data_IF_599404003502
#
_entry.id   IF_599404003502
#
_cell.length_a   1.000
_cell.length_b   1.000
_cell.length_c   1.000
_cell.angle_alpha   90.00
_cell.angle_beta   90.00
_cell.angle_gamma   90.00
#
_symmetry.space_group_name_H-M   'P 1'
#
loop_
_entity.id
_entity.type
_entity.pdbx_description
1 polymer ?
#
# COMPACT_ATOMS: atom_id res chain seq x y z
N UNK A 1 -26.12 2.97 -5.82
CA UNK A 1 -25.15 2.37 -5.26
C UNK A 1 -24.11 3.76 -5.21
N UNK A 2 -23.77 4.29 -4.39
CA UNK A 2 -22.48 5.47 -4.30
C UNK A 2 -21.44 5.15 -3.64
N UNK A 3 -20.59 5.44 -4.53
CA UNK A 3 -18.82 5.31 -4.08
C UNK A 3 -18.11 5.95 -3.61
N UNK A 4 -17.24 6.50 -2.31
CA UNK A 4 -16.10 7.26 -2.41
C UNK A 4 -14.71 6.77 -2.40
N UNK A 5 -13.84 7.39 -3.04
CA UNK A 5 -12.52 7.60 -3.11
C UNK A 5 -11.59 8.53 -2.17
N UNK A 6 -11.96 7.71 -1.00
CA UNK A 6 -11.50 9.27 0.09
C UNK A 6 -9.35 9.42 -0.14
N UNK A 7 -9.09 10.65 -0.49
CA UNK A 7 -7.90 10.11 -1.06
C UNK A 7 -7.32 9.80 -2.09
N UNK A 8 -8.03 10.84 -3.22
CA UNK A 8 -7.24 10.89 -4.57
C UNK A 8 -6.16 11.14 -4.64
N UNK A 9 -4.94 10.85 -4.14
CA UNK A 9 -3.75 10.74 -4.23
C UNK A 9 -3.43 10.33 -6.05
N UNK A 10 -2.24 10.15 -6.30
CA UNK A 10 -2.08 8.58 -7.37
C UNK A 10 -2.91 7.76 -7.46
N UNK A 11 -2.76 6.52 -6.56
CA UNK A 11 -3.43 5.52 -6.51
C UNK A 11 -4.80 5.66 -6.64
N UNK A 12 -5.49 6.55 -5.37
CA UNK A 12 -7.09 6.79 -5.63
C UNK A 12 -7.64 7.54 -6.86
N UNK A 13 -6.60 8.67 -7.50
CA UNK A 13 -7.07 8.90 -8.77
C UNK A 13 -7.35 7.42 -9.54
N UNK A 14 -6.36 6.86 -9.99
CA UNK A 14 -6.35 5.49 -10.93
C UNK A 14 -7.75 4.43 -10.65
N UNK A 15 -7.86 4.49 -9.22
CA UNK A 15 -8.42 3.43 -8.78
C UNK A 15 -10.08 3.96 -9.15
N UNK A 16 -10.42 5.34 -8.32
CA UNK A 16 -11.60 5.77 -9.12
C UNK A 16 -11.75 6.22 -10.37
N UNK A 17 -11.07 7.01 -11.34
CA UNK A 17 -11.31 6.94 -12.56
C UNK A 17 -11.33 5.31 -13.49
N UNK A 18 -10.80 4.04 -12.92
CA UNK A 18 -11.27 2.97 -13.49
C UNK A 18 -12.02 2.11 -13.21
N UNK A 19 -13.18 2.56 -11.90
CA UNK A 19 -14.57 2.13 -11.83
C UNK A 19 -15.21 3.30 -11.97
N UNK A 20 -15.22 4.66 -12.22
CA UNK A 20 -15.41 5.41 -13.46
C UNK A 20 -15.84 4.50 -14.23
N UNK A 21 -14.75 4.61 -15.28
CA UNK A 21 -15.35 3.73 -16.64
C UNK A 21 -15.53 2.69 -16.98
N UNK A 22 -15.84 2.12 -15.64
CA UNK A 22 -16.60 0.82 -15.30
C UNK A 22 -17.54 0.84 -14.73
N UNK A 23 -18.13 1.77 -14.89
CA UNK A 23 -19.70 2.51 -14.97
C UNK A 23 -20.36 2.45 -13.51
N UNK A 24 -19.47 2.30 -12.23
CA UNK A 24 -19.45 2.82 -11.19
C UNK A 24 -20.05 4.07 -10.88
N UNK A 25 -20.99 4.70 -9.88
CA UNK A 25 -21.38 6.02 -9.75
C UNK A 25 -20.11 6.32 -8.46
N UNK A 26 -18.77 6.69 -9.14
CA UNK A 26 -17.77 6.96 -8.20
C UNK A 26 -17.78 8.80 -7.99
N UNK A 27 -17.03 9.08 -6.36
CA UNK A 27 -17.18 10.52 -6.19
C UNK A 27 -15.37 10.79 -5.53
N UNK A 28 -14.75 10.87 -6.12
CA UNK A 28 -12.83 11.39 -6.56
C UNK A 28 -12.35 12.03 -5.53
N UNK A 29 -12.53 12.23 -3.85
CA UNK A 29 -12.35 13.17 -2.98
C UNK A 29 -11.07 13.50 -2.66
N UNK A 30 -10.14 14.37 -2.89
CA UNK A 30 -8.96 14.91 -2.24
C UNK A 30 -9.09 16.78 -1.92
N UNK A 31 -8.04 16.40 -0.94
CA UNK A 31 -7.75 18.00 -0.15
C UNK A 31 -7.31 19.28 -1.23
N UNK A 32 -6.36 18.39 -2.54
CA UNK A 32 -5.94 19.08 -3.20
C UNK A 32 -6.25 20.14 -4.41
N UNK A 33 -7.05 21.45 -4.11
CA UNK A 33 -7.56 22.09 -4.36
C UNK A 33 -7.05 21.98 -6.19
N UNK A 34 -6.08 22.04 -6.59
CA UNK A 34 -5.32 22.14 -7.95
C UNK A 34 -5.84 20.40 -8.68
N UNK A 35 -5.62 19.77 -7.75
CA UNK A 35 -5.81 18.67 -8.24
C UNK A 35 -7.49 17.89 -8.62
N UNK A 36 -8.11 18.68 -8.03
CA UNK A 36 -9.56 18.45 -7.73
C UNK A 36 -10.32 19.30 -8.98
N UNK A 37 -9.91 20.73 -9.56
CA UNK A 37 -9.92 21.56 -10.74
C UNK A 37 -9.36 21.00 -11.73
N UNK A 38 -8.22 20.57 -11.85
CA UNK A 38 -7.46 19.52 -12.92
C UNK A 38 -8.08 18.49 -13.45
N UNK A 39 -8.96 17.49 -12.56
CA UNK A 39 -10.15 16.39 -12.40
C UNK A 39 -11.16 16.76 -13.01
N UNK A 40 -12.11 18.17 -12.74
CA UNK A 40 -13.18 18.34 -12.77
C UNK A 40 -13.17 18.99 -14.55
N UNK A 41 -11.99 19.83 -14.92
CA UNK A 41 -11.87 20.51 -15.90
C UNK A 41 -11.62 19.45 -17.04
N UNK A 42 -10.37 18.24 -17.18
CA UNK A 42 -9.73 17.58 -17.84
C UNK A 42 -9.87 16.25 -17.87
N UNK A 43 -10.89 15.74 -16.64
CA UNK A 43 -10.72 14.37 -16.18
C UNK A 43 -9.81 13.54 -15.38
N UNK A 44 -9.57 12.70 -14.90
CA UNK A 44 -8.08 11.91 -14.64
C UNK A 44 -7.17 11.61 -16.06
N UNK A 45 -6.60 11.97 -16.05
CA UNK A 45 -5.44 11.90 -17.27
C UNK A 45 -4.59 10.69 -16.40
N UNK A 46 -4.66 9.61 -17.25
CA UNK A 46 -3.58 8.51 -16.65
C UNK A 46 -2.39 7.95 -17.81
N UNK A 47 -1.52 8.42 -17.51
CA UNK A 47 -0.09 7.93 -18.27
C UNK A 47 0.03 6.89 -17.75
N UNK A 48 0.24 5.38 -18.46
CA UNK A 48 0.97 4.72 -18.40
C UNK A 48 2.23 4.48 -19.25
N UNK A 49 3.46 4.81 -17.90
CA UNK A 49 4.72 4.45 -18.51
C UNK A 49 5.25 3.18 -18.93
N UNK A 50 4.47 2.14 -18.31
CA UNK A 50 5.21 0.62 -18.57
C UNK A 50 4.51 0.07 -20.01
N UNK A 51 2.93 0.39 -20.24
CA UNK A 51 2.04 0.22 -21.64
C UNK A 51 2.81 1.04 -22.56
N UNK A 52 3.15 2.27 -22.25
CA UNK A 52 3.53 3.44 -22.98
C UNK A 52 1.98 4.21 -23.70
N UNK A 53 0.94 4.26 -22.91
CA UNK A 53 -0.18 4.56 -22.93
C UNK A 53 -0.84 5.72 -22.31
N UNK A 54 -1.69 6.53 -22.76
CA UNK A 54 -2.02 7.81 -22.08
C UNK A 54 -3.55 7.47 -22.33
N UNK A 55 -4.40 8.04 -21.17
CA UNK A 55 -6.00 7.84 -21.26
C UNK A 55 -6.62 8.37 -19.69
N UNK A 56 -7.56 9.47 -21.01
CA UNK A 56 -8.31 10.37 -19.65
C UNK A 56 -9.84 10.30 -19.02
N UNK A 57 -9.90 9.92 -18.40
CA UNK A 57 -11.20 9.53 -18.20
C UNK A 57 -11.85 10.82 -16.96
N UNK A 58 -13.77 11.28 -17.54
CA UNK A 58 -14.11 12.08 -16.67
C UNK A 58 -14.52 11.29 -15.73
N UNK A 59 -14.41 12.41 -14.35
CA UNK A 59 -14.56 12.16 -13.10
C UNK A 59 -15.12 12.83 -12.13
N UNK A 60 -16.31 12.78 -11.45
CA UNK A 60 -16.81 13.40 -10.32
C UNK A 60 -15.97 13.66 -9.35
N UNK A 61 -14.71 14.53 -9.82
CA UNK A 61 -13.95 15.03 -8.21
C UNK A 61 -14.36 16.23 -7.43
N UNK A 62 -14.35 16.53 -6.27
CA UNK A 62 -14.46 17.43 -5.58
C UNK A 62 -13.77 17.29 -3.80
N UNK A 63 -13.92 18.77 -3.25
CA UNK A 63 -13.22 18.91 -2.06
C UNK A 63 -13.64 17.70 -1.26
N UNK A 64 -13.40 17.82 0.23
CA UNK A 64 -14.06 17.24 1.01
C UNK A 64 -14.99 17.81 1.75
N UNK A 65 -15.07 19.08 1.81
CA UNK A 65 -15.86 20.62 2.24
C UNK A 65 -17.43 20.53 1.11
N UNK A 66 -17.38 20.12 -0.29
CA UNK A 66 -18.26 19.71 -0.83
C UNK A 66 -19.25 17.85 -0.65
N UNK A 67 -18.74 17.27 -0.35
CA UNK A 67 -19.27 15.84 0.53
C UNK A 67 -20.74 16.32 1.58
N UNK A 68 -21.87 15.85 0.17
CA UNK A 68 -23.53 16.25 0.82
C UNK A 68 -24.04 15.16 1.08
N UNK A 69 -23.63 14.17 0.37
CA UNK A 69 -24.16 12.22 0.69
C UNK A 69 -23.51 11.47 1.56
N UNK A 70 -24.26 10.79 1.73
CA UNK A 70 -24.03 9.55 2.21
C UNK A 70 -23.51 8.53 1.19
N UNK A 71 -22.50 7.59 1.46
CA UNK A 71 -21.58 6.22 0.73
C UNK A 71 -22.40 5.24 1.30
N UNK A 72 -22.32 4.24 0.19
CA UNK A 72 -22.39 2.77 0.74
C UNK A 72 -21.37 2.10 0.73
N UNK A 73 -20.20 2.70 -0.20
CA UNK A 73 -18.76 2.20 -0.07
C UNK A 73 -17.67 3.39 0.28
N UNK A 74 -16.87 3.60 1.32
CA UNK A 74 -15.87 4.40 0.98
C UNK A 74 -14.32 3.78 1.01
N UNK A 75 -13.75 3.98 0.31
CA UNK A 75 -12.08 3.49 -0.16
C UNK A 75 -11.23 4.34 0.51
N UNK A 76 -10.98 4.23 1.77
CA UNK A 76 -9.88 4.92 2.12
C UNK A 76 -8.71 4.93 1.88
N UNK A 77 -8.17 6.06 1.02
CA UNK A 77 -6.59 6.27 0.42
C UNK A 77 -5.88 7.21 0.47
N UNK A 78 -5.73 8.10 1.82
CA UNK A 78 -5.09 8.79 2.59
C UNK A 78 -3.93 8.09 3.54
N UNK A 79 -2.85 8.79 3.58
CA UNK A 79 -1.64 8.55 4.68
C UNK A 79 -2.50 8.00 5.85
N UNK A 80 -2.51 7.08 6.49
CA UNK A 80 -2.56 6.21 7.79
C UNK A 80 -2.73 7.60 9.33
N UNK A 81 -1.41 8.05 8.96
CA UNK A 81 -1.43 9.44 10.15
C UNK A 81 -2.42 9.94 10.77
N UNK A 82 -3.45 10.07 9.57
CA UNK A 82 -4.72 10.99 9.38
C UNK A 82 -5.59 10.39 9.82
N UNK A 83 -5.63 8.91 9.92
CA UNK A 83 -7.01 8.29 10.21
C UNK A 83 -7.79 8.63 11.48
N UNK A 84 -7.47 9.47 12.37
CA UNK A 84 -8.53 9.32 13.60
C UNK A 84 -9.19 10.55 13.15
N UNK A 85 -8.73 11.58 12.35
CA UNK A 85 -9.39 13.00 12.00
C UNK A 85 -10.10 12.78 11.01
N UNK A 86 -9.85 12.15 9.88
CA UNK A 86 -10.61 11.31 8.77
C UNK A 86 -11.79 10.04 8.92
N UNK A 87 -11.73 9.44 9.85
CA UNK A 87 -12.80 8.78 9.99
C UNK A 87 -13.66 8.80 10.94
N UNK A 88 -13.05 10.40 11.92
CA UNK A 88 -14.73 10.90 12.15
C UNK A 88 -14.99 12.21 11.64
N UNK A 89 -14.60 12.52 10.50
CA UNK A 89 -15.42 13.29 9.64
C UNK A 89 -16.00 12.46 8.80
N UNK A 90 -15.63 11.39 8.44
CA UNK A 90 -16.12 10.03 7.04
C UNK A 90 -17.81 9.73 7.72
N UNK A 91 -17.49 9.36 9.10
CA UNK A 91 -18.55 8.74 10.02
C UNK A 91 -19.79 9.17 9.63
N UNK A 92 -19.97 10.09 9.76
CA UNK A 92 -21.42 10.68 9.69
C UNK A 92 -21.93 10.68 8.12
N UNK A 93 -21.08 10.64 7.07
CA UNK A 93 -21.32 10.21 5.19
C UNK A 93 -20.85 8.49 4.72
N UNK A 94 -21.14 8.08 6.30
CA UNK A 94 -21.00 6.58 5.78
C UNK A 94 -22.83 6.19 5.97
N UNK A 95 -23.49 5.42 4.92
CA UNK A 95 -24.69 5.26 5.38
C UNK A 95 -24.94 3.81 6.54
N UNK A 96 -26.00 3.77 7.05
CA UNK A 96 -25.99 2.88 8.26
C UNK A 96 -25.16 1.78 7.91
N UNK A 97 -25.41 0.92 6.34
CA UNK A 97 -24.88 -0.56 6.47
C UNK A 97 -23.73 -0.40 5.36
N UNK A 98 -23.15 1.27 5.15
CA UNK A 98 -22.00 1.24 4.03
C UNK A 98 -20.89 0.81 4.92
N UNK A 99 -19.86 0.30 4.53
CA UNK A 99 -18.46 0.06 4.86
C UNK A 99 -17.23 1.26 4.57
N UNK A 100 -16.48 0.72 5.12
CA UNK A 100 -15.08 1.30 4.69
C UNK A 100 -14.11 0.45 4.77
N UNK A 101 -13.59 0.50 3.36
CA UNK A 101 -12.38 -0.59 2.67
C UNK A 101 -10.70 0.34 2.46
N UNK A 102 -10.07 0.03 3.46
CA UNK A 102 -8.81 0.82 3.53
C UNK A 102 -8.01 0.07 2.29
N UNK A 103 -7.41 0.92 1.67
CA UNK A 103 -6.42 0.24 0.45
C UNK A 103 -5.09 1.13 1.12
N UNK A 104 -4.74 1.48 2.32
CA UNK A 104 -3.78 2.10 2.42
C UNK A 104 -2.30 1.08 3.22
N UNK A 105 -1.10 1.79 3.24
CA UNK A 105 -0.09 0.36 3.41
C UNK A 105 0.05 0.00 5.11
N UNK A 106 0.68 -0.83 4.92
CA UNK A 106 0.76 -1.15 6.62
C UNK A 106 -0.58 -2.13 7.21
N UNK A 107 -1.01 -1.99 8.35
CA UNK A 107 -2.19 -2.27 9.06
C UNK A 107 -3.29 -1.63 9.32
N UNK A 108 -3.72 -0.33 8.35
CA UNK A 108 -4.63 0.38 8.73
C UNK A 108 -5.94 -0.33 9.47
N UNK A 109 -6.05 -1.48 9.30
CA UNK A 109 -7.76 -2.01 9.48
C UNK A 109 -8.48 -1.50 11.03
N UNK A 110 -7.10 -1.44 11.97
CA UNK A 110 -7.23 -1.49 13.75
C UNK A 110 -7.93 -0.01 13.96
N UNK A 111 -7.40 1.23 13.02
CA UNK A 111 -7.71 2.21 13.38
C UNK A 111 -9.17 2.55 12.33
N UNK A 112 -9.44 1.79 11.37
CA UNK A 112 -10.77 1.98 10.89
C UNK A 112 -11.52 1.45 11.84
N UNK A 113 -11.22 -0.15 12.31
CA UNK A 113 -12.20 -0.77 13.29
C UNK A 113 -12.61 0.03 14.68
N UNK A 114 -11.91 0.66 15.33
CA UNK A 114 -12.35 1.29 16.17
C UNK A 114 -13.44 2.23 16.11
N UNK A 115 -13.49 3.02 14.75
CA UNK A 115 -14.33 4.18 14.14
C UNK A 115 -15.64 3.58 14.11
N UNK A 116 -15.70 2.54 12.96
CA UNK A 116 -16.98 2.17 12.11
C UNK A 116 -17.12 0.55 12.78
N UNK A 117 -16.83 0.19 13.27
CA UNK A 117 -16.80 -1.52 14.20
C UNK A 117 -16.20 -2.54 12.98
N UNK A 118 -16.47 -3.40 13.54
CA UNK A 118 -15.57 -4.98 12.72
C UNK A 118 -16.23 -5.01 11.80
N UNK A 119 -17.46 -5.41 11.18
CA UNK A 119 -18.75 -5.88 10.24
C UNK A 119 -18.69 -4.53 9.37
N UNK A 120 -18.23 -3.63 9.33
CA UNK A 120 -18.47 -2.39 8.50
C UNK A 120 -16.74 -2.13 7.93
N UNK A 121 -16.04 -2.98 8.51
CA UNK A 121 -14.44 -2.75 8.31
C UNK A 121 -13.40 -3.82 7.40
N UNK A 122 -12.89 -3.01 5.95
CA UNK A 122 -12.60 -4.16 4.74
C UNK A 122 -11.22 -3.40 4.43
N UNK A 123 -10.67 -4.39 4.03
CA UNK A 123 -9.23 -4.24 3.41
C UNK A 123 -9.35 -4.64 1.88
N UNK A 124 -8.46 -3.90 1.56
CA UNK A 124 -8.26 -3.85 -0.09
C UNK A 124 -6.10 -3.77 -0.57
N UNK A 125 -5.77 -5.10 -0.70
CA UNK A 125 -4.10 -4.90 -0.53
C UNK A 125 -3.93 -4.71 -2.03
N UNK A 126 -3.71 -3.12 -2.64
CA UNK A 126 -3.40 -3.52 -4.27
C UNK A 126 -2.04 -3.04 -4.23
N UNK A 127 -1.63 -3.80 -5.64
CA UNK A 127 -0.14 -4.83 -6.19
C UNK A 127 -0.24 -3.89 -7.47
N UNK A 128 -0.67 -2.52 -7.27
CA UNK A 128 0.38 -1.45 -8.56
C UNK A 128 0.58 -0.74 -7.78
N UNK A 129 1.63 0.43 -8.52
CA UNK A 129 1.90 2.14 -8.21
C UNK A 129 1.82 2.99 -9.09
N UNK A 130 1.90 4.17 -8.92
CA UNK A 130 1.10 5.69 -9.56
C UNK A 130 2.05 6.22 -8.90
N UNK A 131 2.29 7.56 -9.59
CA UNK A 131 2.69 8.84 -9.30
C UNK A 131 2.00 9.82 -9.64
N UNK A 132 2.28 10.70 -8.51
CA UNK A 132 1.23 12.40 -8.71
C UNK A 132 2.24 13.31 -9.58
N UNK A 133 1.27 13.36 -10.75
CA UNK A 133 2.09 14.50 -11.71
C UNK A 133 1.43 15.71 -11.54
N UNK A 134 0.50 16.30 -10.78
CA UNK A 134 0.05 17.05 -10.35
C UNK A 134 -1.52 17.24 -11.40
N UNK A 135 -2.63 18.62 -11.14
CA UNK A 135 -3.70 19.47 -11.73
C UNK A 135 -4.27 18.08 -12.62
N UNK A 136 -4.92 16.58 -11.92
CA UNK A 136 -5.80 16.03 -12.59
C UNK A 136 -4.61 14.54 -13.27
N UNK A 137 -3.54 14.70 -13.22
CA UNK A 137 -2.31 13.91 -14.14
C UNK A 137 -1.74 13.14 -13.13
N UNK A 138 -1.59 11.85 -13.26
CA UNK A 138 -1.09 10.74 -12.91
C UNK A 138 -0.49 9.71 -13.37
N UNK A 139 0.97 9.38 -13.20
CA UNK A 139 1.87 8.28 -13.99
C UNK A 139 1.34 6.96 -12.98
N UNK A 140 0.35 5.61 -13.96
CA UNK A 140 0.79 4.79 -13.74
C UNK A 140 1.82 3.85 -13.91
N UNK A 141 2.92 3.49 -12.94
CA UNK A 141 3.99 2.85 -12.68
C UNK A 141 3.93 1.32 -13.41
N UNK A 142 2.89 0.96 -13.23
CA UNK A 142 2.44 -0.89 -13.02
C UNK A 142 1.82 -0.51 -14.73
N UNK A 143 2.23 -1.81 -15.44
CA UNK A 143 1.49 -2.17 -16.89
C UNK A 143 -0.16 -2.66 -16.36
N UNK A 144 -1.03 -2.34 -16.86
CA UNK A 144 -2.14 -2.54 -16.81
C UNK A 144 -2.94 -3.78 -16.40
N UNK A 145 -2.50 -4.62 -17.10
CA UNK A 145 -2.46 -6.35 -17.02
C UNK A 145 -1.98 -6.96 -16.02
N UNK A 146 -0.85 -6.08 -15.37
CA UNK A 146 -0.73 -6.63 -14.34
C UNK A 146 -0.80 -6.14 -12.67
N UNK A 147 -1.88 -5.09 -12.84
CA UNK A 147 -1.95 -4.46 -11.55
C UNK A 147 -3.63 -5.27 -11.38
N UNK A 148 -3.66 -5.74 -9.75
CA UNK A 148 -4.27 -6.61 -8.96
C UNK A 148 -4.46 -6.19 -7.82
N UNK A 149 -5.64 -6.02 -6.89
CA UNK A 149 -6.10 -5.85 -5.87
C UNK A 149 -6.31 -7.56 -5.08
N UNK A 150 -6.32 -7.36 -4.13
CA UNK A 150 -6.85 -8.34 -2.98
C UNK A 150 -7.77 -7.88 -1.98
N UNK A 151 -8.68 -7.87 -1.61
CA UNK A 151 -10.23 -7.46 -1.00
C UNK A 151 -10.12 -8.65 0.05
N UNK A 152 -10.95 -8.40 1.77
CA UNK A 152 -11.56 -9.08 2.12
C UNK A 152 -12.01 -8.58 3.27
N UNK A 153 -12.68 -8.93 4.24
CA UNK A 153 -13.20 -8.37 5.71
C UNK A 153 -11.87 -8.38 6.55
N UNK A 154 -12.25 -7.62 7.74
CA UNK A 154 -11.35 -7.39 8.88
C UNK A 154 -11.81 -8.90 10.21
N UNK A 155 -11.57 -10.00 9.90
CA UNK A 155 -11.35 -11.36 10.65
C UNK A 155 -12.27 -12.24 9.68
N UNK A 156 -12.09 -13.57 9.07
CA UNK A 156 -12.78 -14.17 8.62
C UNK A 156 -14.16 -13.80 7.31
N UNK A 157 -12.85 -13.17 6.39
CA UNK A 157 -13.81 -13.09 4.99
C UNK A 157 -14.75 -11.78 4.64
N UNK A 158 -15.67 -11.49 5.62
CA UNK A 158 -16.44 -10.41 5.53
C UNK A 158 -17.71 -10.16 4.82
N UNK A 159 -18.76 -10.03 5.10
CA UNK A 159 -20.13 -10.46 4.44
C UNK A 159 -20.76 -9.55 3.23
N UNK A 160 -19.93 -8.73 3.00
CA UNK A 160 -19.90 -8.03 2.33
C UNK A 160 -18.34 -7.88 1.13
N UNK A 161 -17.42 -8.90 1.31
CA UNK A 161 -16.40 -9.45 0.61
C UNK A 161 -17.22 -9.57 -1.06
N UNK A 162 -18.09 -10.27 -1.18
CA UNK A 162 -18.46 -10.43 -2.96
C UNK A 162 -19.04 -8.67 -3.24
N UNK A 163 -19.77 -7.90 -2.35
CA UNK A 163 -20.26 -6.58 -2.94
C UNK A 163 -18.93 -5.86 -3.60
N UNK A 164 -17.73 -5.72 -2.76
CA UNK A 164 -16.55 -5.45 -3.05
C UNK A 164 -16.15 -6.12 -4.24
N UNK A 165 -15.84 -6.87 -4.38
CA UNK A 165 -15.24 -7.91 -5.68
C UNK A 165 -15.98 -7.67 -6.82
N UNK A 166 -17.49 -7.32 -6.88
CA UNK A 166 -18.18 -6.57 -7.98
C UNK A 166 -17.88 -5.35 -8.03
N UNK A 167 -17.68 -4.53 -7.08
CA UNK A 167 -17.03 -3.30 -7.47
C UNK A 167 -16.03 -3.43 -8.16
N UNK A 168 -14.97 -4.17 -7.41
CA UNK A 168 -13.33 -4.20 -7.91
C UNK A 168 -13.52 -4.41 -9.43
N UNK A 169 -14.30 -4.92 -9.96
CA UNK A 169 -13.99 -6.16 -10.97
C UNK A 169 -14.45 -5.16 -12.24
N UNK A 170 -15.27 -3.96 -12.08
CA UNK A 170 -15.86 -2.90 -13.07
C UNK A 170 -14.29 -2.16 -13.50
N UNK A 171 -13.66 -1.87 -12.65
CA UNK A 171 -11.95 -1.26 -12.87
C UNK A 171 -11.36 -2.33 -13.40
N UNK A 172 -11.14 -3.82 -13.38
CA UNK A 172 -10.58 -4.90 -13.94
C UNK A 172 -11.72 -5.26 -15.54
N UNK A 173 -13.26 -5.07 -15.79
CA UNK A 173 -13.11 -4.95 -17.21
C UNK A 173 -12.95 -3.52 -17.60
N UNK A 174 -12.79 -2.59 -17.19
CA UNK A 174 -12.44 -1.58 -17.83
C UNK A 174 -11.44 -1.29 -18.48
N UNK A 175 -10.36 -2.37 -17.82
CA UNK A 175 -8.77 -2.36 -18.54
C UNK A 175 -8.83 -3.32 -19.47
N UNK A 176 -9.46 -4.09 -18.86
CA UNK A 176 -9.63 -5.99 -19.98
C UNK A 176 -8.66 -6.94 -19.13
N UNK A 177 -8.44 -6.04 -17.99
CA UNK A 177 -7.78 -7.06 -16.82
C UNK A 177 -8.08 -7.73 -15.90
N UNK A 178 -9.20 -9.23 -16.34
CA UNK A 178 -9.44 -9.92 -15.52
C UNK A 178 -9.48 -10.43 -14.53
N UNK A 179 -8.12 -10.56 -14.00
CA UNK A 179 -7.69 -10.70 -12.84
C UNK A 179 -6.72 -9.52 -11.84
N UNK A 180 -7.90 -8.07 -12.10
CA UNK A 180 -7.61 -7.34 -11.30
C UNK A 180 -7.95 -7.47 -9.70
N UNK A 181 -9.07 -8.23 -9.50
CA UNK A 181 -9.42 -8.29 -8.12
C UNK A 181 -9.42 -9.86 -7.99
N UNK A 182 -8.96 -10.01 -6.69
CA UNK A 182 -9.02 -11.81 -5.88
C UNK A 182 -10.04 -11.27 -4.35
N UNK A 183 -10.24 -12.45 -3.88
CA UNK A 183 -10.79 -12.30 -2.52
C UNK A 183 -10.19 -13.47 -1.47
N UNK A 184 -9.89 -12.51 -0.19
CA UNK A 184 -9.19 -13.43 0.60
C UNK A 184 -9.48 -13.38 1.95
N UNK A 185 -9.99 -15.02 2.68
CA UNK A 185 -10.72 -14.93 3.97
C UNK A 185 -9.58 -15.17 5.24
N UNK A 186 -8.27 -14.32 4.19
CA UNK A 186 -7.17 -14.45 4.95
C UNK A 186 -6.08 -12.93 4.98
N UNK A 187 -7.21 -11.84 4.84
CA UNK A 187 -6.52 -10.46 5.17
C UNK A 187 -5.58 -9.67 5.82
N UNK A 188 -5.70 -10.44 7.11
CA UNK A 188 -3.88 -10.02 7.72
C UNK A 188 -3.07 -11.08 7.34
N UNK A 189 -2.95 -12.30 6.72
CA UNK A 189 -1.98 -12.80 6.02
C UNK A 189 -1.52 -11.94 4.73
N UNK A 190 -2.63 -11.31 3.51
CA UNK A 190 -2.44 -10.53 2.74
C UNK A 190 -1.56 -9.40 3.37
N UNK A 191 -2.03 -8.77 4.40
CA UNK A 191 -1.29 -7.69 4.96
C UNK A 191 0.23 -7.30 5.66
N UNK A 192 0.37 -8.46 5.79
CA UNK A 192 1.59 -9.06 6.54
C UNK A 192 2.44 -9.27 5.51
N UNK A 193 2.03 -9.98 4.58
CA UNK A 193 2.98 -10.31 3.21
C UNK A 193 2.92 -9.32 2.67
N UNK A 194 2.13 -8.58 1.86
CA UNK A 194 2.80 -7.02 1.98
C UNK A 194 3.27 -6.43 2.75
N UNK A 195 3.46 -6.22 3.98
CA UNK A 195 4.25 -5.43 4.93
C UNK A 195 5.43 -5.80 4.91
N UNK A 196 6.02 -6.98 5.24
CA UNK A 196 7.41 -7.59 5.06
C UNK A 196 8.33 -7.36 3.82
N UNK A 197 7.17 -6.99 2.61
CA UNK A 197 7.85 -6.75 1.38
C UNK A 197 7.92 -4.86 1.73
N UNK A 198 7.64 -4.49 1.81
CA UNK A 198 7.74 -2.46 2.21
C UNK A 198 8.44 -2.47 3.36
N UNK A 199 8.33 -3.07 4.48
CA UNK A 199 9.45 -2.80 5.40
C UNK A 199 10.85 -3.19 4.72
N UNK A 200 10.94 -4.23 4.23
CA UNK A 200 12.96 -4.79 3.54
C UNK A 200 12.87 -3.88 3.05
N UNK A 201 11.98 -3.24 1.94
CA UNK A 201 12.63 -2.83 0.34
C UNK A 201 12.25 -1.01 0.42
N UNK A 202 10.99 -0.76 0.92
CA UNK A 202 10.99 1.01 1.61
C UNK A 202 11.47 1.23 2.33
N UNK A 203 11.69 0.71 3.79
CA UNK A 203 12.79 1.27 4.16
C UNK A 203 13.85 1.02 3.78
N UNK A 204 14.45 0.07 3.78
CA UNK A 204 15.97 0.77 3.19
C UNK A 204 16.42 1.57 1.80
N UNK A 205 15.17 1.59 0.93
CA UNK A 205 14.83 2.51 -0.07
C UNK A 205 14.75 4.33 0.63
N UNK A 206 14.47 4.31 1.74
CA UNK A 206 14.37 5.53 2.26
C UNK A 206 15.51 5.88 2.66
N UNK A 207 16.36 5.09 3.70
CA UNK A 207 17.88 5.38 4.29
C UNK A 207 18.97 5.62 3.49
N UNK A 208 18.74 4.65 1.79
CA UNK A 208 19.80 4.44 0.73
C UNK A 208 19.60 5.32 -0.50
N UNK A 209 18.58 5.78 -0.27
CA UNK A 209 18.06 6.33 -2.44
C UNK A 209 18.02 5.09 -3.35
N UNK A 210 18.16 4.07 -2.89
CA UNK A 210 18.21 3.16 -3.66
C UNK A 210 16.71 2.37 -3.95
N UNK A 211 16.66 1.93 -5.43
CA UNK A 211 15.56 1.32 -6.11
C UNK A 211 15.78 -0.15 -5.30
N UNK A 212 14.25 -1.18 -5.62
CA UNK A 212 14.13 -2.07 -4.87
C UNK A 212 14.69 -3.33 -5.64
N UNK A 213 15.44 -2.86 -7.11
CA UNK A 213 16.56 -3.80 -7.82
C UNK A 213 17.74 -3.78 -7.68
N UNK A 214 18.49 -2.40 -6.85
CA UNK A 214 19.94 -2.35 -5.86
C UNK A 214 19.92 -2.89 -5.19
N UNK A 215 19.22 -2.55 -4.21
CA UNK A 215 18.63 -3.18 -2.82
C UNK A 215 18.68 -4.96 -3.16
N UNK A 216 18.35 -5.43 -3.56
CA UNK A 216 18.32 -6.87 -4.05
C UNK A 216 19.42 -7.08 -4.80
N UNK A 217 20.44 -6.61 -5.40
CA UNK A 217 21.30 -6.71 -5.86
C UNK A 217 22.42 -6.82 -4.40
N UNK A 218 22.16 -5.53 -3.82
CA UNK A 218 23.56 -5.27 -3.35
C UNK A 218 23.85 -6.34 -2.06
N UNK A 219 25.69 -6.45 -1.84
CA UNK A 219 25.66 -7.51 -1.16
C UNK A 219 25.23 -7.32 0.27
N UNK A 220 25.32 -5.82 1.10
CA UNK A 220 24.79 -6.06 1.96
C UNK A 220 23.33 -5.82 2.70
N UNK A 221 23.03 -4.60 1.21
CA UNK A 221 21.70 -4.40 1.48
C UNK A 221 20.58 -5.67 1.39
N UNK A 222 21.17 -6.55 0.62
CA UNK A 222 20.16 -8.09 0.28
C UNK A 222 20.05 -8.80 1.90
N UNK A 223 21.40 -8.66 2.84
CA UNK A 223 21.30 -9.32 3.72
C UNK A 223 20.27 -8.97 4.66
N UNK A 224 20.52 -7.62 4.75
CA UNK A 224 19.48 -6.50 5.79
C UNK A 224 17.89 -6.58 5.13
N UNK A 225 17.84 -6.29 3.95
CA UNK A 225 16.76 -6.95 3.60
C UNK A 225 15.98 -8.35 3.98
N UNK A 226 16.55 -9.55 3.68
CA UNK A 226 16.17 -10.81 4.52
C UNK A 226 16.34 -11.29 5.40
N UNK A 227 16.91 -10.07 6.25
CA UNK A 227 16.72 -10.05 7.98
C UNK A 227 15.98 -9.46 8.17
N UNK A 228 15.45 -8.60 7.81
CA UNK A 228 13.85 -7.52 7.77
C UNK A 228 12.38 -8.71 7.59
N UNK A 229 12.62 -9.06 6.55
CA UNK A 229 11.45 -10.07 5.65
C UNK A 229 11.15 -11.22 6.86
N UNK A 230 12.73 -11.62 7.65
CA UNK A 230 12.41 -12.44 8.69
C UNK A 230 11.82 -11.89 10.02
N UNK A 231 12.03 -10.68 10.46
CA UNK A 231 11.66 -10.17 11.62
C UNK A 231 10.26 -10.29 11.43
N UNK A 232 9.70 -9.26 10.28
CA UNK A 232 8.34 -9.52 9.76
C UNK A 232 7.66 -11.27 9.66
N UNK A 233 8.17 -11.85 9.13
CA UNK A 233 7.29 -13.45 9.16
C UNK A 233 7.57 -14.41 10.64
N UNK A 234 8.53 -13.71 11.61
CA UNK A 234 8.54 -14.18 13.18
C UNK A 234 7.58 -13.53 13.73
N UNK A 235 7.05 -12.32 13.47
CA UNK A 235 6.14 -11.39 14.39
C UNK A 235 4.68 -12.02 13.70
N UNK A 236 4.78 -11.95 12.20
CA UNK A 236 3.40 -12.90 11.82
C UNK A 236 2.95 -14.26 12.53
N UNK A 237 4.34 -15.14 12.60
CA UNK A 237 4.13 -16.43 13.13
C UNK A 237 3.55 -16.25 14.65
N UNK A 238 4.33 -15.53 15.36
CA UNK A 238 3.57 -15.68 16.94
C UNK A 238 2.62 -14.39 17.18
N UNK A 239 2.12 -14.14 16.22
CA UNK A 239 0.32 -13.42 16.02
C UNK A 239 -0.57 -14.75 15.84
N UNK A 240 -0.44 -15.81 15.11
CA UNK A 240 -0.96 -16.64 14.47
C UNK A 240 -1.28 -16.47 13.42
N UNK A 241 -0.48 -15.21 12.11
CA UNK A 241 -1.14 -15.01 10.97
C UNK A 241 -0.30 -16.51 10.21
N UNK A 242 -1.09 -16.86 8.92
CA UNK A 242 -0.56 -17.45 8.28
C UNK A 242 0.00 -16.11 6.63
N UNK A 243 1.01 -16.40 6.26
CA UNK A 243 1.14 -15.36 5.57
C UNK A 243 0.58 -15.78 4.07
N UNK A 244 -0.06 -14.99 3.15
CA UNK A 244 -0.27 -15.36 1.89
C UNK A 244 0.29 -15.20 0.91
N UNK A 245 0.05 -16.01 -0.18
CA UNK A 245 1.02 -16.06 -1.38
C UNK A 245 1.23 -14.92 -1.97
N UNK A 246 2.07 -14.39 -2.38
CA UNK A 246 2.50 -12.71 -3.10
C UNK A 246 2.49 -13.45 -4.67
N UNK A 247 1.86 -13.14 -5.39
CA UNK A 247 2.19 -13.64 -7.09
C UNK A 247 1.94 -14.72 -7.31
N UNK A 248 1.33 -15.90 -6.72
CA UNK A 248 1.60 -16.96 -6.16
C UNK A 248 3.21 -17.52 -5.67
N UNK A 249 3.86 -16.87 -5.25
CA UNK A 249 5.01 -17.50 -4.56
C UNK A 249 4.84 -16.90 -2.85
N UNK A 250 5.17 -18.29 -2.39
CA UNK A 250 4.66 -18.85 -0.67
C UNK A 250 7.08 -17.87 -0.11
N UNK A 251 6.19 -16.91 0.51
CA UNK A 251 7.50 -16.11 0.87
C UNK A 251 8.41 -16.83 2.24
N UNK A 252 7.24 -17.93 2.88
CA UNK A 252 7.84 -18.65 4.02
C UNK A 252 8.49 -19.90 3.44
N UNK A 253 8.22 -20.57 2.17
CA UNK A 253 8.86 -21.50 2.05
C UNK A 253 9.74 -20.96 1.22
N UNK A 254 10.30 -19.85 0.38
CA UNK A 254 11.36 -19.06 -0.23
C UNK A 254 12.32 -18.81 0.48
N UNK A 255 11.86 -18.36 1.70
CA UNK A 255 13.00 -16.99 2.42
C UNK A 255 12.77 -17.47 4.40
N UNK A 256 11.96 -18.30 4.79
CA UNK A 256 12.23 -18.85 5.79
C UNK A 256 13.13 -19.57 6.35
N UNK A 257 13.89 -20.34 5.39
CA UNK A 257 14.73 -21.71 6.00
C UNK A 257 16.22 -20.92 6.46
N UNK A 258 16.12 -21.23 7.95
CA UNK A 258 17.75 -20.22 8.24
C UNK A 258 18.54 -20.99 8.69
N UNK A 259 18.93 -22.32 7.88
CA UNK A 259 19.94 -22.90 7.57
C UNK A 259 21.18 -22.66 6.90
N UNK A 260 22.29 -22.78 6.80
CA UNK A 260 23.49 -22.18 5.87
C UNK A 260 22.77 -22.28 4.71
N UNK A 261 22.65 -23.28 4.23
CA UNK A 261 22.51 -23.52 2.49
C UNK A 261 21.00 -23.09 2.72
N UNK A 262 19.81 -22.82 2.81
CA UNK A 262 18.48 -22.17 3.12
C UNK A 262 18.66 -20.70 2.88
N UNK A 263 19.68 -19.49 4.11
CA UNK A 263 20.31 -18.50 3.50
C UNK A 263 20.98 -18.16 2.41
N UNK A 264 21.89 -19.01 2.21
CA UNK A 264 22.44 -19.13 0.59
C UNK A 264 21.10 -19.30 -0.43
N UNK A 265 20.27 -19.72 -0.36
CA UNK A 265 19.19 -20.10 -1.16
C UNK A 265 18.32 -18.99 -1.48
N UNK A 266 18.03 -18.09 -0.06
CA UNK A 266 17.14 -17.05 -0.42
C UNK A 266 18.05 -16.27 -0.43
N UNK A 267 19.33 -15.98 -0.02
CA UNK A 267 19.86 -14.42 -0.84
C UNK A 267 19.86 -15.00 -2.35
N UNK A 268 20.05 -15.55 -3.11
CA UNK A 268 20.29 -15.95 -4.18
C UNK A 268 18.94 -15.97 -5.15
N UNK A 269 17.40 -16.55 -4.22
CA UNK A 269 16.02 -16.79 -5.31
C UNK A 269 15.64 -14.84 -5.03
N UNK A 270 16.14 -13.96 -4.02
CA UNK A 270 16.19 -12.29 -3.59
C UNK A 270 15.91 -11.30 -4.89
N UNK A 271 16.87 -11.38 -5.64
CA UNK A 271 17.02 -10.42 -6.91
C UNK A 271 15.71 -10.67 -8.00
N UNK A 272 15.49 -12.81 -8.16
CA UNK A 272 14.57 -12.84 -9.12
C UNK A 272 13.44 -12.37 -8.32
N UNK A 273 13.15 -12.79 -7.35
CA UNK A 273 11.31 -12.36 -6.33
C UNK A 273 11.40 -10.49 -6.60
N UNK A 274 12.37 -10.08 -6.84
CA UNK A 274 12.43 -8.47 -6.99
C UNK A 274 12.11 -8.17 -8.60
N UNK A 275 12.61 -8.83 -9.63
CA UNK A 275 12.57 -8.59 -10.91
C UNK A 275 11.61 -7.91 -11.53
N UNK A 276 10.12 -7.94 -11.05
CA UNK A 276 9.38 -7.36 -11.45
C UNK A 276 9.04 -5.73 -10.78
N UNK A 277 10.14 -5.71 -9.86
CA UNK A 277 9.73 -4.29 -9.25
C UNK A 277 11.17 -3.26 -8.75
N UNK A 278 12.56 -3.82 -10.04
CA UNK A 278 13.69 -3.86 -9.96
C UNK A 278 13.95 -2.42 -10.05
N UNK A 279 12.92 -1.54 -11.16
CA UNK A 279 13.12 0.28 -10.89
C UNK A 279 11.90 0.90 -10.05
N UNK A 280 11.21 0.12 -9.30
CA UNK A 280 10.49 0.73 -8.55
C UNK A 280 11.57 1.58 -6.80
N UNK A 281 10.92 2.75 -7.05
CA UNK A 281 11.31 3.57 -5.83
C UNK A 281 10.61 3.23 -4.64
N UNK A 282 10.89 3.29 -3.56
CA UNK A 282 10.00 4.18 -2.25
C UNK A 282 8.89 5.39 -2.65
N UNK A 283 7.54 5.16 -2.16
CA UNK A 283 6.70 6.45 -2.07
C UNK A 283 7.12 7.04 -1.03
N UNK A 284 7.82 6.38 -0.03
CA UNK A 284 8.40 7.12 1.15
C UNK A 284 9.20 7.83 1.26
N UNK A 285 10.50 7.28 0.00
CA UNK A 285 11.59 8.05 -0.09
C UNK A 285 11.06 8.99 -0.96
N UNK A 286 10.21 8.99 -2.12
CA UNK A 286 9.66 10.40 -2.48
C UNK A 286 9.13 11.76 -1.80
N UNK A 287 8.44 10.90 -0.56
CA UNK A 287 8.20 11.98 0.48
C UNK A 287 9.45 12.98 1.56
N UNK A 288 9.99 12.03 1.74
CA UNK A 288 11.41 11.99 2.32
C UNK A 288 12.70 12.89 1.78
N UNK A 289 12.39 12.79 0.29
CA UNK A 289 13.33 13.74 -0.48
C UNK A 289 12.53 15.12 -0.92
N UNK A 290 11.26 15.53 -0.21
CA UNK A 290 10.86 16.50 -0.73
C UNK A 290 10.41 17.01 0.82
N UNK A 291 11.15 16.82 1.94
CA UNK A 291 11.15 17.21 3.27
C UNK A 291 9.73 16.76 3.59
N UNK A 292 8.91 16.22 3.11
CA UNK A 292 7.54 15.18 3.83
C UNK A 292 8.07 14.09 4.85
N UNK A 293 7.25 14.46 6.13
CA UNK A 293 7.62 12.80 7.02
C UNK A 293 7.05 11.82 6.50
N UNK A 294 7.34 10.58 6.34
CA UNK A 294 7.10 9.19 5.27
C UNK A 294 6.24 8.31 5.99
N UNK A 295 5.90 7.61 6.10
CA UNK A 295 4.86 6.60 6.94
C UNK A 295 5.77 5.24 7.21
N UNK A 296 6.86 5.55 8.08
CA UNK A 296 7.74 4.66 8.02
C UNK A 296 7.13 4.07 9.61
N UNK A 297 6.46 4.63 10.42
CA UNK A 297 6.31 4.13 11.72
C UNK A 297 4.59 3.47 11.36
N UNK A 298 4.16 3.48 10.33
CA UNK A 298 2.97 2.28 10.13
C UNK A 298 3.57 1.39 8.96
N UNK A 299 4.63 1.37 8.50
CA UNK A 299 5.12 0.47 7.96
C UNK A 299 6.75 -0.50 9.06
N UNK A 300 7.66 -0.46 9.15
CA UNK A 300 8.28 -0.62 10.14
C UNK A 300 8.20 -0.77 11.75
N UNK A 301 7.93 1.04 12.25
CA UNK A 301 6.96 1.03 13.63
C UNK A 301 6.47 0.00 13.80
N UNK A 302 5.27 -0.34 13.30
CA UNK A 302 4.25 -1.37 13.11
C UNK A 302 4.56 -2.54 13.23
N UNK A 303 5.73 -2.79 12.60
CA UNK A 303 6.04 -4.42 13.31
C UNK A 303 6.74 -4.47 14.38
N UNK A 304 8.20 -3.43 14.65
CA UNK A 304 8.51 -3.48 16.07
C UNK A 304 7.75 -3.59 16.84
N UNK A 305 6.29 -2.59 17.18
CA UNK A 305 5.00 -2.31 17.70
C UNK A 305 4.48 -3.79 17.70
N UNK A 306 4.55 -4.49 17.09
CA UNK A 306 3.91 -5.51 16.72
C UNK A 306 5.04 -6.70 17.70
N UNK A 307 6.03 -7.00 17.44
CA UNK A 307 6.94 -7.80 17.75
C UNK A 307 7.16 -7.35 19.13
N UNK A 308 6.96 -6.02 19.74
CA UNK A 308 6.89 -6.17 21.02
C UNK A 308 5.97 -6.23 21.87
N UNK A 309 4.86 -6.45 21.32
CA UNK A 309 3.56 -7.35 21.94
C UNK A 309 3.82 -8.26 22.25
N UNK A 310 4.22 -9.27 20.95
CA UNK A 310 4.42 -10.74 21.28
C UNK A 310 5.14 -11.79 21.83
N UNK A 311 6.66 -10.79 22.47
CA UNK A 311 8.01 -11.11 22.55
C UNK A 311 8.97 -11.14 21.38
N UNK A 312 8.74 -10.87 20.43
CA UNK A 312 9.65 -11.30 19.04
C UNK A 312 10.96 -9.72 19.17
N UNK A 313 11.76 -9.45 18.97
CA UNK A 313 12.94 -8.93 18.90
C UNK A 313 13.11 -8.65 17.37
N UNK A 314 12.89 -7.24 16.58
CA UNK A 314 13.27 -6.58 15.37
C UNK A 314 14.07 -5.47 15.16
N UNK A 315 15.35 -5.86 15.51
CA UNK A 315 16.38 -4.81 15.52
C UNK A 315 16.76 -4.20 14.32
N UNK A 316 16.71 -5.44 13.09
CA UNK A 316 16.79 -4.52 11.93
C UNK A 316 15.44 -3.02 11.85
N UNK A 317 14.17 -3.80 12.05
CA UNK A 317 13.05 -2.89 11.70
C UNK A 317 13.10 -1.18 12.49
N UNK A 318 13.71 -1.41 13.69
CA UNK A 318 14.14 -0.59 14.25
C UNK A 318 14.77 0.60 14.27
N UNK A 319 16.23 -0.14 13.86
CA UNK A 319 17.50 0.50 13.25
C UNK A 319 16.56 1.21 12.13
N UNK A 320 16.39 0.81 11.35
CA UNK A 320 15.44 1.38 10.11
C UNK A 320 14.71 2.48 10.08
N UNK A 321 13.75 2.48 11.32
CA UNK A 321 12.59 3.42 11.59
C UNK A 321 14.06 4.39 12.90
N UNK A 322 14.74 4.39 12.87
CA UNK A 322 15.64 5.12 13.86
C UNK A 322 16.37 5.96 12.57
N UNK A 323 16.78 5.04 11.83
CA UNK A 323 18.19 5.99 10.43
C UNK A 323 16.74 7.10 9.63
N UNK A 324 15.57 6.48 9.50
CA UNK A 324 14.62 7.42 8.79
C UNK A 324 14.28 8.43 9.53
N UNK A 325 14.10 8.21 10.79
CA UNK A 325 13.54 9.70 11.23
C UNK A 325 15.08 10.61 12.13
N UNK A 326 15.88 9.86 12.00
CA UNK A 326 17.57 10.66 12.13
C UNK A 326 17.63 11.42 10.78
N UNK A 327 16.93 10.70 9.31
CA UNK A 327 17.06 11.77 7.93
C UNK A 327 15.87 12.75 7.83
N UNK A 328 14.82 11.99 8.87
CA UNK A 328 13.74 13.25 8.59
C UNK A 328 14.13 14.45 9.32
N UNK A 329 14.79 14.56 10.06
CA UNK A 329 15.53 15.62 11.25
C UNK A 329 16.66 16.15 10.66
N UNK A 330 17.28 15.81 9.50
CA UNK A 330 18.36 16.45 9.08
C UNK A 330 19.95 16.03 9.70
N UNK A 331 19.85 14.44 10.41
CA UNK A 331 21.04 14.09 11.16
C UNK A 331 21.83 13.41 10.11
N UNK A 332 21.04 12.65 8.96
CA UNK A 332 21.91 11.70 8.45
C UNK A 332 21.46 12.80 6.99
N UNK A 333 22.34 12.11 5.78
CA UNK A 333 21.71 11.97 4.76
C UNK A 333 21.27 10.68 3.82
N UNK A 334 20.52 10.45 3.01
CA UNK A 334 20.33 9.64 2.41
C UNK A 334 21.46 9.19 1.32
N UNK A 335 21.84 7.78 2.19
CA UNK A 335 23.13 7.60 1.31
C UNK A 335 23.04 5.89 1.51
N UNK A 336 23.72 5.30 0.48
CA UNK A 336 24.08 3.93 0.65
C UNK A 336 25.07 3.37 1.99
N UNK A 337 26.09 4.62 2.13
CA UNK A 337 26.58 4.39 3.52
C UNK A 337 25.83 3.97 4.61
N UNK A 338 24.60 4.45 5.12
CA UNK A 338 23.86 4.00 5.91
C UNK A 338 23.72 2.75 6.50
N UNK A 339 24.12 1.91 5.14
CA UNK A 339 24.39 0.53 5.16
C UNK A 339 24.70 0.06 6.18
N UNK A 340 25.85 1.03 6.25
CA UNK A 340 27.38 0.43 7.26
C UNK A 340 26.88 0.71 8.83
N UNK A 341 25.88 1.33 9.16
CA UNK A 341 25.45 1.26 10.74
C UNK A 341 24.97 -0.28 11.13
N UNK A 342 24.72 -0.73 9.96
CA UNK A 342 24.12 -2.07 10.09
C UNK A 342 25.25 -3.23 10.50
N UNK A 343 24.73 -4.08 11.64
CA UNK A 343 26.24 -5.20 12.01
C UNK A 343 25.55 -6.31 11.38
#
# INVERSE_FOLDING_TARGET
>A
MKIAIYGAGAMGTVLGALLTKGGANVDVITRNEAHVCGLKEKGAQIVCTADKTEFTIPVNAMLPSEMTEQYDVIFLMTKQRYNAEILEFLLPKLKKDGIVCTTQNGLPEESVLQTVGKERTYGCVASYGANFMGNGKVELTSEIGAMSVMVGGYQNGGEKTPLLQEILSRAGKATGNENFVKTTDNLAGARWSKLAINSAFSGLSVITGQTFGEIAKGRKSKKIALGVLRECMDVASALGITLEKMQGKDMQKLLGNRSFFGTRFALFALPFAMKRHKKLRSGMLTDVEHGRKCEIDFINGVVCKMGKAVGVETPLCEQIVEMTHGIENGLYEISPKNLDFFN
#
